data_IF_091663951076
#
_entry.id   IF_091663951076
#
_cell.length_a   1.000
_cell.length_b   1.000
_cell.length_c   1.000
_cell.angle_alpha   90.00
_cell.angle_beta   90.00
_cell.angle_gamma   90.00
#
_symmetry.space_group_name_H-M   'P 1'
#
loop_
_entity.id
_entity.type
_entity.pdbx_description
1 polymer ?
#
# COMPACT_ATOMS: atom_id res chain seq x y z
N UNK A 1 -13.53 15.31 -10.62
CA UNK A 1 -12.30 15.38 -9.53
C UNK A 1 -12.42 14.11 -9.19
N UNK A 2 -11.19 13.15 -9.46
CA UNK A 2 -11.40 12.17 -8.44
C UNK A 2 -9.90 12.48 -7.93
N UNK A 3 -10.06 11.71 -7.06
CA UNK A 3 -8.38 11.44 -5.80
C UNK A 3 -7.66 10.67 -6.53
N UNK A 4 -6.40 10.80 -6.40
CA UNK A 4 -5.55 9.80 -6.88
C UNK A 4 -5.57 8.17 -6.00
N UNK A 5 -6.63 7.80 -6.09
CA UNK A 5 -6.59 6.43 -5.37
C UNK A 5 -5.54 5.10 -6.57
N UNK A 6 -5.12 4.43 -5.96
CA UNK A 6 -4.14 3.11 -6.00
C UNK A 6 -4.32 2.01 -4.98
N UNK A 7 -4.55 1.07 -5.92
CA UNK A 7 -3.94 -0.99 -4.91
C UNK A 7 -2.91 -1.41 -4.93
N UNK A 8 -2.70 -1.45 -3.56
CA UNK A 8 -1.13 -1.99 -3.00
C UNK A 8 -1.40 -3.70 -2.96
N UNK A 9 -0.87 -4.15 -4.10
CA UNK A 9 -0.86 -5.59 -3.94
C UNK A 9 0.39 -6.39 -2.83
N UNK A 10 0.36 -6.63 -1.95
CA UNK A 10 1.19 -6.83 -0.88
C UNK A 10 1.33 -8.70 -0.84
N UNK A 11 2.27 -9.09 -1.17
CA UNK A 11 2.32 -11.09 -0.72
C UNK A 11 3.29 -10.84 0.64
N UNK A 12 2.64 -11.41 1.04
CA UNK A 12 3.24 -11.94 2.48
C UNK A 12 3.28 -13.83 2.67
N UNK A 13 4.13 -14.10 2.47
CA UNK A 13 4.43 -15.26 1.93
C UNK A 13 3.41 -16.46 0.82
N UNK A 14 2.62 -17.18 1.48
CA UNK A 14 1.56 -17.51 0.37
C UNK A 14 0.03 -16.74 0.42
N UNK A 15 -0.08 -16.01 1.23
CA UNK A 15 -1.21 -14.61 1.14
C UNK A 15 -0.37 -13.56 -0.07
N UNK A 16 -1.67 -13.29 -0.16
CA UNK A 16 -1.29 -11.96 -1.19
C UNK A 16 -2.88 -10.96 -0.22
N UNK A 17 -2.26 -9.58 0.06
CA UNK A 17 -3.18 -8.59 0.85
C UNK A 17 -3.19 -7.88 -0.71
N UNK A 18 -4.56 -7.13 -0.38
CA UNK A 18 -4.97 -6.16 -1.53
C UNK A 18 -5.24 -4.75 -0.76
N UNK A 19 -4.51 -3.72 -0.40
CA UNK A 19 -4.89 -2.44 0.42
C UNK A 19 -4.87 -1.48 -0.68
N UNK A 20 -5.70 -0.44 -0.35
CA UNK A 20 -6.86 0.41 -1.06
C UNK A 20 -5.84 1.68 -0.29
N UNK A 21 -5.34 2.55 -1.00
CA UNK A 21 -5.45 3.99 -0.72
C UNK A 21 -6.21 4.77 -1.29
N UNK A 22 -6.90 5.95 -0.68
CA UNK A 22 -8.04 6.45 -0.81
C UNK A 22 -7.36 7.92 -1.82
N UNK A 23 -6.45 8.13 -1.59
CA UNK A 23 -5.48 9.06 -2.10
C UNK A 23 -3.88 8.66 -2.02
N UNK A 24 -3.47 8.22 -2.58
CA UNK A 24 -1.51 7.98 -2.54
C UNK A 24 -0.78 9.27 -2.62
N UNK A 25 -1.21 10.28 -2.45
CA UNK A 25 -0.45 11.23 -2.07
C UNK A 25 -0.46 12.08 -0.79
N UNK A 26 -1.44 12.01 -0.26
CA UNK A 26 -1.84 11.84 1.24
C UNK A 26 -1.11 10.58 2.05
N UNK A 27 -0.46 9.43 1.46
CA UNK A 27 -0.11 8.31 2.05
C UNK A 27 1.21 8.55 2.83
N UNK A 28 1.38 8.40 3.90
CA UNK A 28 2.79 8.52 5.33
C UNK A 28 3.45 7.37 4.03
N UNK A 29 4.55 7.72 3.41
CA UNK A 29 5.96 7.14 3.14
C UNK A 29 7.22 6.81 4.03
N UNK A 30 7.96 5.81 4.72
CA UNK A 30 9.04 6.07 4.88
C UNK A 30 9.57 5.46 4.32
N UNK A 31 10.92 5.55 4.05
CA UNK A 31 12.08 4.87 3.02
C UNK A 31 11.97 5.66 1.47
N UNK A 32 11.22 5.93 1.11
CA UNK A 32 10.68 7.01 0.08
C UNK A 32 9.80 8.19 -0.09
N UNK A 33 10.42 9.08 -1.23
CA UNK A 33 9.63 10.61 -1.26
C UNK A 33 8.53 10.44 -1.72
N UNK A 34 8.45 9.80 -2.48
CA UNK A 34 6.99 10.00 -3.60
C UNK A 34 6.16 8.37 -3.74
N UNK A 35 5.09 8.51 -4.00
CA UNK A 35 4.45 7.03 -4.04
C UNK A 35 5.09 6.82 -5.80
N UNK A 36 4.83 5.27 -6.39
CA UNK A 36 5.74 4.88 -7.38
C UNK A 36 4.96 3.18 -7.77
N UNK A 37 4.06 3.53 -8.90
CA UNK A 37 3.55 2.34 -9.50
C UNK A 37 5.04 0.95 -10.17
N UNK A 38 5.70 1.92 -10.46
CA UNK A 38 6.96 0.86 -10.45
C UNK A 38 8.06 0.19 -9.30
N UNK A 39 6.92 0.15 -8.41
CA UNK A 39 7.54 -0.73 -6.98
C UNK A 39 7.05 -2.12 -7.67
N UNK A 40 8.36 -3.17 -7.45
CA UNK A 40 7.38 -4.69 -7.65
C UNK A 40 8.55 -5.44 -7.01
N UNK A 41 8.30 -6.44 -6.34
CA UNK A 41 9.12 -7.38 -5.25
C UNK A 41 9.92 -6.62 -4.65
N UNK A 42 9.71 -5.59 -3.88
CA UNK A 42 10.32 -4.93 -2.78
C UNK A 42 9.92 -5.56 -1.45
N UNK A 43 10.69 -5.26 -0.79
CA UNK A 43 10.37 -5.66 0.81
C UNK A 43 9.80 -4.21 1.27
N UNK A 44 8.64 -4.69 2.37
CA UNK A 44 7.80 -3.44 2.73
C UNK A 44 7.04 -4.11 3.83
N UNK A 45 7.52 -2.69 5.15
CA UNK A 45 6.48 -3.00 5.96
C UNK A 45 5.42 -1.96 5.42
N UNK A 46 3.86 -2.87 5.74
CA UNK A 46 2.49 -2.32 5.82
C UNK A 46 2.04 -1.98 6.88
N UNK A 47 1.11 -0.91 7.36
CA UNK A 47 0.51 -0.66 8.30
C UNK A 47 -1.02 -0.28 7.90
N UNK A 48 -2.16 -1.25 8.23
CA UNK A 48 -3.47 -1.31 7.24
C UNK A 48 -4.69 -1.17 8.51
N UNK A 49 -5.50 -0.98 8.29
CA UNK A 49 -7.01 -1.15 8.39
C UNK A 49 -7.15 -2.10 8.15
N UNK A 50 -7.78 -3.42 8.56
CA UNK A 50 -8.35 -4.71 8.02
C UNK A 50 -9.75 -4.31 7.63
N UNK A 51 -10.23 -4.65 6.42
CA UNK A 51 -11.38 -4.34 5.96
C UNK A 51 -12.35 -5.63 5.59
N UNK A 52 -11.47 -6.76 5.79
CA UNK A 52 -11.85 -8.37 5.24
C UNK A 52 -10.44 -8.86 4.83
N UNK A 53 -10.84 -10.45 4.89
CA UNK A 53 -10.21 -11.92 5.16
C UNK A 53 -8.83 -11.35 4.33
N UNK A 54 -8.55 -11.10 2.60
CA UNK A 54 -7.28 -10.18 2.22
C UNK A 54 -7.32 -8.96 1.61
N UNK A 55 -7.91 -8.07 2.54
CA UNK A 55 -8.52 -6.70 2.02
C UNK A 55 -8.78 -5.47 3.40
N UNK A 56 -8.04 -4.22 2.64
CA UNK A 56 -8.32 -3.31 3.54
C UNK A 56 -8.07 -1.57 3.24
N UNK A 57 -7.67 -0.82 4.09
CA UNK A 57 -7.02 0.40 3.82
C UNK A 57 -5.94 0.52 4.21
N UNK A 58 -4.95 0.76 3.45
CA UNK A 58 -3.53 1.64 3.40
C UNK A 58 -3.30 2.22 4.42
N UNK A 59 -3.08 2.37 5.57
CA UNK A 59 -2.49 3.74 6.65
C UNK A 59 -1.06 4.33 6.18
N UNK A 60 -0.19 3.24 6.39
CA UNK A 60 1.30 3.88 6.09
C UNK A 60 1.95 2.92 5.34
N UNK A 61 3.05 3.12 4.23
CA UNK A 61 4.14 2.12 3.81
C UNK A 61 5.46 2.80 3.77
N UNK A 62 6.37 1.66 4.40
CA UNK A 62 7.55 1.78 4.51
C UNK A 62 8.21 1.00 3.73
N UNK A 63 9.37 1.38 2.55
CA UNK A 63 10.73 0.89 1.58
C UNK A 63 11.76 0.62 2.31
N UNK A 64 12.41 -0.83 2.11
CA UNK A 64 13.68 -1.32 2.71
C UNK A 64 14.17 -1.42 1.36
#
# INVERSE_FOLDING_TARGET
CAKPSAVLTVASGTRKLKLRTADYTALTLIGADQFSCDWKNMPVTINYKAGGRNDGDLVSLELH
#
